data_IF_930294053878
#
_entry.id   IF_930294053878
#
_cell.length_a   1.000
_cell.length_b   1.000
_cell.length_c   1.000
_cell.angle_alpha   90.00
_cell.angle_beta   90.00
_cell.angle_gamma   90.00
#
_symmetry.space_group_name_H-M   'P 1'
#
loop_
_entity.id
_entity.type
_entity.pdbx_description
1 polymer ?
#
# COMPACT_ATOMS: atom_id res chain seq x y z
N UNK A 1 17.37 -2.28 -18.89
CA UNK A 1 17.47 -2.48 -17.34
C UNK A 1 17.31 -3.19 -16.62
N UNK A 2 17.39 -3.32 -15.30
CA UNK A 2 16.95 -4.34 -14.09
C UNK A 2 15.26 -2.99 -14.57
N UNK A 3 14.22 -4.02 -14.25
CA UNK A 3 13.16 -3.74 -13.59
C UNK A 3 12.36 -2.86 -15.09
N UNK A 4 12.72 -3.10 -16.46
CA UNK A 4 12.08 -2.37 -16.82
C UNK A 4 10.54 -2.66 -17.24
N UNK A 5 10.17 -3.68 -16.98
CA UNK A 5 8.58 -4.11 -17.19
C UNK A 5 7.79 -4.09 -15.58
N UNK A 6 8.40 -3.36 -15.07
CA UNK A 6 7.59 -3.47 -13.52
C UNK A 6 6.42 -2.28 -13.50
N UNK A 7 4.97 -3.06 -13.31
CA UNK A 7 4.08 -2.14 -13.11
C UNK A 7 3.10 -1.98 -11.94
N UNK A 8 4.12 -2.06 -10.99
CA UNK A 8 3.89 -1.59 -9.13
C UNK A 8 5.00 -2.03 -8.34
N UNK A 9 5.52 -1.42 -7.22
CA UNK A 9 6.27 -1.30 -6.42
C UNK A 9 5.78 -1.15 -5.00
N UNK A 10 6.10 -2.33 -3.99
CA UNK A 10 5.13 -2.06 -3.10
C UNK A 10 5.89 -2.46 -2.10
N UNK A 11 5.94 -1.30 -1.28
CA UNK A 11 7.27 -1.36 0.11
C UNK A 11 6.71 -1.02 1.49
N UNK A 12 7.51 -0.97 2.00
CA UNK A 12 7.25 -0.71 4.09
C UNK A 12 8.10 -0.13 4.85
N UNK A 13 8.19 -0.30 5.86
CA UNK A 13 9.62 0.20 7.09
C UNK A 13 8.92 1.53 7.71
N UNK A 14 8.02 2.67 7.18
CA UNK A 14 7.84 3.55 7.44
C UNK A 14 6.59 3.57 8.20
N UNK A 15 5.65 2.66 7.89
CA UNK A 15 4.31 2.14 8.58
C UNK A 15 3.22 3.64 7.61
N UNK A 16 3.64 4.15 7.15
CA UNK A 16 2.82 5.76 6.41
C UNK A 16 2.11 4.64 5.08
N UNK A 17 0.59 4.80 5.02
CA UNK A 17 -0.10 4.43 4.26
C UNK A 17 -0.06 5.37 2.91
N UNK A 18 0.52 4.59 1.54
CA UNK A 18 1.08 5.25 0.52
C UNK A 18 0.52 4.63 -0.87
N UNK A 19 -0.52 5.33 -1.78
CA UNK A 19 -1.04 4.94 -2.70
C UNK A 19 -0.83 6.18 -3.88
N UNK A 20 0.10 5.74 -5.00
CA UNK A 20 0.22 6.88 -5.90
C UNK A 20 0.43 6.46 -7.54
N UNK A 21 0.30 7.29 -8.61
CA UNK A 21 0.61 6.23 -9.69
C UNK A 21 1.60 7.19 -10.22
N UNK A 22 2.94 7.18 -10.58
CA UNK A 22 4.10 7.23 -11.20
C UNK A 22 4.45 6.40 -12.50
N UNK A 23 4.02 7.12 -13.74
CA UNK A 23 4.00 6.99 -14.85
C UNK A 23 3.54 5.80 -15.24
N UNK A 24 2.33 5.84 -14.75
CA UNK A 24 1.73 4.33 -15.19
C UNK A 24 1.99 3.10 -14.07
N UNK A 25 2.59 3.56 -13.40
CA UNK A 25 3.54 2.07 -12.25
C UNK A 25 2.68 2.37 -10.99
N UNK A 26 1.55 1.47 -10.43
CA UNK A 26 1.20 1.71 -9.15
C UNK A 26 2.70 1.73 -8.21
N UNK A 27 2.29 2.63 -7.26
CA UNK A 27 3.46 2.53 -5.89
C UNK A 27 3.26 2.74 -4.77
N UNK A 28 2.91 1.73 -3.92
CA UNK A 28 2.09 1.66 -2.99
C UNK A 28 3.05 1.33 -1.57
N UNK A 29 2.77 1.97 -0.08
CA UNK A 29 3.23 1.21 1.06
C UNK A 29 1.69 1.17 1.56
N UNK A 30 1.21 -0.04 2.33
CA UNK A 30 0.26 -0.38 2.73
C UNK A 30 -0.09 -0.09 4.40
N UNK A 31 0.70 0.57 4.35
CA UNK A 31 0.82 1.39 6.05
C UNK A 31 1.53 -0.37 7.36
N UNK A 32 0.70 -0.06 8.41
CA UNK A 32 0.69 -1.25 9.31
C UNK A 32 -0.77 -1.74 9.64
N UNK A 33 -0.63 -3.14 9.63
CA UNK A 33 -2.31 -3.58 10.24
C UNK A 33 -2.31 -3.39 11.81
N UNK A 34 -0.69 -3.40 12.56
CA UNK A 34 -0.51 -3.92 14.31
C UNK A 34 0.49 -2.55 14.70
N UNK A 35 1.12 -1.96 13.93
CA UNK A 35 2.11 -0.67 14.56
C UNK A 35 1.74 0.32 14.20
N UNK A 36 1.11 1.01 14.38
CA UNK A 36 0.84 3.08 13.52
C UNK A 36 1.15 3.86 14.82
N UNK A 37 2.53 3.69 15.37
CA UNK A 37 2.77 4.66 16.19
C UNK A 37 2.52 6.30 15.65
N UNK A 38 2.39 6.49 14.59
CA UNK A 38 2.47 7.81 14.06
C UNK A 38 1.31 8.14 13.19
N UNK A 39 0.47 7.02 12.89
CA UNK A 39 -0.61 7.22 12.27
C UNK A 39 -2.10 6.98 12.66
N UNK A 40 -3.42 7.45 12.58
CA UNK A 40 -4.90 7.08 13.72
C UNK A 40 -5.08 5.97 13.29
N UNK A 41 -4.96 5.15 11.81
CA UNK A 41 -5.34 4.23 12.05
C UNK A 41 -4.70 3.05 11.54
N UNK A 42 -4.97 1.72 11.99
CA UNK A 42 -4.27 0.37 11.34
C UNK A 42 -4.89 -0.12 9.74
N UNK A 43 -3.77 0.06 9.05
CA UNK A 43 -4.34 -0.34 7.45
C UNK A 43 -3.64 -1.51 6.85
N UNK A 44 -4.39 -1.81 5.43
CA UNK A 44 -3.49 -2.84 5.22
C UNK A 44 -3.64 -2.67 3.56
N UNK A 45 -3.07 -3.05 2.21
CA UNK A 45 -3.04 -2.93 0.92
C UNK A 45 -4.06 -3.98 0.68
N UNK A 46 -4.63 -3.89 -0.35
CA UNK A 46 -5.11 -4.66 -1.01
C UNK A 46 -5.19 -4.04 -2.65
N UNK A 47 -4.31 -5.61 -2.92
CA UNK A 47 -4.25 -5.40 -4.96
C UNK A 47 -4.97 -6.48 -5.51
N UNK A 48 -5.48 -5.70 -6.77
CA UNK A 48 -6.61 -6.50 -7.70
C UNK A 48 -6.00 -6.83 -8.87
N UNK A 49 -5.40 -7.61 -9.68
CA UNK A 49 -4.80 -7.67 -10.63
C UNK A 49 -5.95 -8.43 -11.35
N UNK A 50 -6.35 -7.58 -12.37
CA UNK A 50 -7.40 -8.20 -13.78
C UNK A 50 -6.62 -8.06 -15.02
N UNK A 51 -6.35 -8.88 -15.58
CA UNK A 51 -5.93 -9.36 -16.99
C UNK A 51 -4.20 -8.62 -16.90
N UNK A 52 -4.35 -7.61 -17.33
CA UNK A 52 -2.91 -6.52 -17.74
C UNK A 52 -3.22 -5.52 -16.48
N UNK A 53 -3.71 -5.15 -15.57
CA UNK A 53 -4.37 -4.13 -15.23
C UNK A 53 -3.93 -4.60 -13.70
N UNK A 54 -3.48 -3.79 -13.13
CA UNK A 54 -3.32 -3.74 -11.37
C UNK A 54 -3.74 -2.65 -10.74
N UNK A 55 -4.26 -2.84 -9.59
CA UNK A 55 -4.81 -1.73 -8.98
C UNK A 55 -4.61 -2.12 -7.31
N UNK A 56 -4.64 -1.20 -6.56
CA UNK A 56 -4.62 -0.74 -5.44
C UNK A 56 -5.11 -0.08 -4.45
N UNK A 57 -5.88 -0.50 -3.64
CA UNK A 57 -6.16 0.25 -2.57
C UNK A 57 -5.89 0.22 -1.07
N UNK A 58 -6.17 0.89 -0.05
CA UNK A 58 -5.52 0.82 1.21
C UNK A 58 -6.87 0.87 2.00
N UNK A 59 -7.03 -0.11 2.71
CA UNK A 59 -8.15 -0.54 3.33
C UNK A 59 -7.80 -0.13 5.40
N UNK A 60 -8.22 0.58 5.62
CA UNK A 60 -8.50 1.26 7.23
C UNK A 60 -9.06 -0.22 7.64
N UNK A 61 -8.94 -0.28 9.00
CA UNK A 61 -8.98 -1.83 10.07
C UNK A 61 -10.15 -0.80 10.53
N UNK A 62 -11.16 -1.62 10.81
CA UNK A 62 -12.32 -1.21 11.67
C UNK A 62 -11.92 -1.15 13.13
N UNK A 63 -10.93 -1.78 13.68
CA UNK A 63 -10.19 -1.62 15.05
C UNK A 63 -9.42 -0.89 15.15
N UNK A 64 -9.98 0.22 16.15
CA UNK A 64 -8.64 1.34 17.35
C UNK A 64 -8.09 0.56 17.61
N UNK A 65 -6.80 1.25 17.16
CA UNK A 65 -5.65 1.24 18.21
C UNK A 65 -6.20 0.99 19.68
N UNK A 66 -6.07 -0.17 20.02
CA UNK A 66 -5.83 -0.48 21.55
C UNK A 66 -4.60 0.94 22.08
N UNK A 67 -5.04 1.86 23.05
CA UNK A 67 -3.72 2.51 23.10
C UNK A 67 -3.22 2.40 24.77
#
# INVERSE_FOLDING_TARGET
AEFEDVHAVIFGHAHQPIRDNIGGMLVMNPGSPTSNRFQSSNTYGLLTINGNSITGDIIELPFAKDH
#
